data_IF_363190410138
#
_entry.id   IF_363190410138
#
_cell.length_a   1.000
_cell.length_b   1.000
_cell.length_c   1.000
_cell.angle_alpha   90.00
_cell.angle_beta   90.00
_cell.angle_gamma   90.00
#
_symmetry.space_group_name_H-M   'P 1'
#
loop_
_entity.id
_entity.type
_entity.pdbx_description
1 polymer ?
#
# COMPACT_ATOMS: atom_id res chain seq x y z
N UNK A 1 58.06 -8.83 1.39
CA UNK A 1 56.79 -9.02 2.96
C UNK A 1 55.20 -7.94 2.47
N UNK A 2 54.66 -9.11 2.21
CA UNK A 2 53.09 -8.93 1.85
C UNK A 2 52.47 -9.32 2.57
N UNK A 3 51.71 -7.22 3.40
CA UNK A 3 50.89 -8.00 4.65
C UNK A 3 49.53 -7.68 4.09
N UNK A 4 48.78 -8.86 4.14
CA UNK A 4 47.51 -8.78 3.01
C UNK A 4 46.84 -8.54 3.99
N UNK A 5 46.26 -7.28 4.47
CA UNK A 5 44.68 -7.05 5.13
C UNK A 5 43.43 -7.95 5.07
N UNK A 6 43.05 -9.08 6.18
CA UNK A 6 41.49 -9.21 5.53
C UNK A 6 40.88 -8.59 6.21
N UNK A 7 39.45 -7.76 5.28
CA UNK A 7 39.23 -7.42 5.16
C UNK A 7 37.66 -8.26 6.41
N UNK A 8 37.35 -8.10 7.23
CA UNK A 8 36.32 -8.35 7.93
C UNK A 8 34.83 -8.30 7.10
N UNK A 9 34.55 -9.48 6.78
CA UNK A 9 33.07 -9.46 6.61
C UNK A 9 32.08 -8.85 7.58
N UNK A 10 30.97 -8.13 7.21
CA UNK A 10 29.93 -7.61 8.41
C UNK A 10 29.01 -8.67 8.84
N UNK A 11 28.42 -8.61 10.13
CA UNK A 11 27.48 -9.57 10.54
C UNK A 11 26.96 -10.70 10.11
N UNK A 12 26.67 -11.83 10.49
CA UNK A 12 26.58 -12.92 10.34
C UNK A 12 24.89 -13.14 10.70
N UNK A 13 24.06 -12.93 9.81
CA UNK A 13 22.46 -13.19 9.98
C UNK A 13 22.22 -14.70 10.95
N UNK A 14 21.89 -14.19 12.15
CA UNK A 14 21.32 -14.97 12.82
C UNK A 14 20.28 -16.15 12.30
N UNK A 15 20.52 -16.98 11.72
CA UNK A 15 19.34 -17.92 10.93
C UNK A 15 18.93 -18.49 12.50
N UNK A 16 17.59 -17.98 12.67
CA UNK A 16 16.92 -19.07 13.76
C UNK A 16 16.30 -20.44 12.97
N UNK A 17 16.68 -21.26 13.75
CA UNK A 17 16.66 -22.27 13.29
C UNK A 17 15.27 -22.53 13.04
N UNK A 18 14.37 -22.92 11.79
CA UNK A 18 13.13 -22.97 10.87
C UNK A 18 12.88 -24.43 11.57
N UNK A 19 12.05 -24.85 12.91
CA UNK A 19 11.15 -25.48 12.81
C UNK A 19 10.28 -25.84 12.13
N UNK A 20 10.38 -27.16 11.18
CA UNK A 20 9.77 -27.87 10.41
C UNK A 20 7.85 -27.47 10.39
N UNK A 21 7.05 -26.34 10.03
CA UNK A 21 5.83 -26.38 9.72
C UNK A 21 4.97 -27.00 8.76
N UNK A 22 4.24 -28.22 9.35
CA UNK A 22 3.33 -28.45 8.27
C UNK A 22 2.56 -27.24 7.32
N UNK A 23 3.31 -27.62 5.95
CA UNK A 23 1.97 -26.64 4.93
C UNK A 23 0.23 -26.29 5.60
N UNK A 24 0.69 -25.24 6.42
CA UNK A 24 -1.13 -24.54 6.27
C UNK A 24 -1.65 -24.68 4.93
N UNK A 25 -2.38 -25.04 4.55
CA UNK A 25 -2.97 -25.63 3.02
C UNK A 25 -4.18 -24.50 3.03
N UNK A 26 -4.84 -23.88 3.89
CA UNK A 26 -5.99 -23.24 4.07
C UNK A 26 -5.61 -22.53 5.23
N UNK A 27 -6.57 -21.32 4.56
CA UNK A 27 -6.53 -19.88 5.71
C UNK A 27 -7.98 -20.44 6.33
N UNK A 28 -8.10 -19.81 8.00
CA UNK A 28 -9.35 -19.81 8.60
C UNK A 28 -9.98 -18.46 8.61
N UNK A 29 -9.47 -17.69 7.84
CA UNK A 29 -10.38 -16.72 7.22
C UNK A 29 -11.41 -17.05 6.16
N UNK A 30 -12.69 -16.55 6.49
CA UNK A 30 -14.06 -16.60 6.00
C UNK A 30 -14.46 -15.15 5.64
N UNK A 31 -14.34 -13.85 6.91
CA UNK A 31 -15.04 -12.85 6.66
C UNK A 31 -13.93 -11.79 7.13
N UNK A 32 -13.93 -10.77 6.35
CA UNK A 32 -13.16 -9.94 6.31
C UNK A 32 -13.78 -8.31 6.86
N UNK A 33 -13.52 -7.66 7.45
CA UNK A 33 -13.82 -6.38 8.27
C UNK A 33 -12.58 -5.71 7.52
N UNK A 34 -13.25 -4.22 6.43
CA UNK A 34 -12.53 -2.88 5.79
C UNK A 34 -12.57 -1.88 6.91
N UNK A 35 -12.16 -0.82 7.28
CA UNK A 35 -12.04 0.08 7.55
C UNK A 35 -11.31 0.94 7.14
N UNK A 36 -12.18 1.91 6.43
CA UNK A 36 -11.97 2.70 5.61
C UNK A 36 -12.68 2.31 3.99
N UNK A 37 -13.95 3.57 3.95
CA UNK A 37 -14.36 3.24 2.44
C UNK A 37 -13.58 4.37 1.02
N UNK A 38 -12.09 4.62 1.76
CA UNK A 38 -11.34 5.22 0.12
C UNK A 38 -11.29 4.08 -0.94
N UNK A 39 -10.67 4.66 -2.07
CA UNK A 39 -9.73 4.56 -2.93
C UNK A 39 -9.37 2.74 -2.73
N UNK A 40 -8.39 2.67 -1.47
CA UNK A 40 -7.44 1.33 -1.28
C UNK A 40 -8.71 0.46 -0.82
N UNK A 41 -9.36 1.05 0.22
CA UNK A 41 -10.89 0.07 1.06
C UNK A 41 -11.85 -0.35 0.02
N UNK A 42 -12.01 0.49 -0.93
CA UNK A 42 -13.41 -0.25 -1.67
C UNK A 42 -12.47 -0.91 -3.01
N UNK A 43 -10.96 -1.08 -3.26
CA UNK A 43 -10.60 -2.01 -3.82
C UNK A 43 -10.30 -3.27 -3.56
N UNK A 44 -9.90 -3.04 -2.04
CA UNK A 44 -9.62 -4.20 -1.37
C UNK A 44 -11.08 -4.96 -1.29
N UNK A 45 -12.22 -4.66 -0.90
CA UNK A 45 -13.27 -4.99 -0.79
C UNK A 45 -13.90 -6.19 -2.04
N UNK A 46 -13.50 -5.34 -2.64
CA UNK A 46 -13.65 -5.59 -4.51
C UNK A 46 -13.14 -7.20 -4.50
N UNK A 47 -11.32 -7.42 -4.69
CA UNK A 47 -11.29 -8.41 -4.68
C UNK A 47 -10.95 -9.60 -3.49
N UNK A 48 -11.35 -9.09 -2.57
CA UNK A 48 -11.58 -10.06 -1.04
C UNK A 48 -13.10 -10.79 -1.87
N UNK A 49 -14.25 -9.54 -1.90
CA UNK A 49 -15.79 -10.47 -2.23
C UNK A 49 -15.85 -11.39 -3.57
N UNK A 50 -14.85 -10.99 -4.70
CA UNK A 50 -14.49 -11.86 -5.96
C UNK A 50 -14.01 -12.71 -5.15
N UNK A 51 -13.35 -12.94 -4.65
CA UNK A 51 -12.45 -14.53 -4.01
C UNK A 51 -13.53 -15.33 -3.36
N UNK A 52 -14.77 -14.63 -2.98
CA UNK A 52 -15.49 -15.62 -1.91
C UNK A 52 -15.77 -15.21 -0.74
N UNK A 53 -14.75 -14.13 -0.07
CA UNK A 53 -15.19 -14.32 1.47
C UNK A 53 -16.24 -12.79 1.74
N UNK A 54 -16.79 -13.48 2.62
CA UNK A 54 -17.56 -11.98 3.06
C UNK A 54 -16.89 -11.04 3.75
N UNK A 55 -17.23 -9.55 3.53
CA UNK A 55 -16.97 -8.30 3.71
C UNK A 55 -17.66 -7.51 4.29
N UNK A 56 -17.54 -7.14 5.80
CA UNK A 56 -18.00 -5.96 6.27
C UNK A 56 -16.97 -4.55 6.18
N UNK A 57 -18.07 -3.37 5.30
CA UNK A 57 -16.75 -2.16 5.17
C UNK A 57 -17.72 -1.19 6.00
N UNK A 58 -16.74 -0.40 6.55
CA UNK A 58 -17.25 0.73 7.49
C UNK A 58 -16.26 1.88 7.12
N UNK A 59 -16.67 3.02 7.12
CA UNK A 59 -15.93 4.15 7.26
C UNK A 59 -17.39 5.50 8.15
N UNK A 60 -16.29 6.39 8.48
CA UNK A 60 -17.06 7.48 9.39
C UNK A 60 -17.79 7.96 8.65
N UNK A 61 -17.69 7.85 7.71
CA UNK A 61 -18.71 8.75 6.65
C UNK A 61 -19.48 8.14 5.59
N UNK A 62 -20.70 8.09 5.81
CA UNK A 62 -21.60 7.58 5.15
C UNK A 62 -21.63 7.95 3.24
N UNK A 63 -21.42 9.02 3.22
CA UNK A 63 -20.86 9.12 1.97
C UNK A 63 -20.05 8.90 0.80
N UNK A 64 -18.66 8.25 1.97
CA UNK A 64 -17.78 7.72 1.37
C UNK A 64 -18.05 6.06 0.88
N UNK A 65 -19.16 5.43 2.12
CA UNK A 65 -19.13 3.87 2.16
C UNK A 65 -20.52 4.44 0.49
N UNK A 66 -20.97 5.21 0.71
CA UNK A 66 -22.31 5.28 -0.86
C UNK A 66 -21.32 5.39 -1.63
N UNK A 67 -19.99 6.38 -2.32
CA UNK A 67 -19.15 6.32 -3.09
C UNK A 67 -18.54 4.74 -3.35
N UNK A 68 -18.31 4.34 -2.22
CA UNK A 68 -17.60 3.06 -2.36
C UNK A 68 -18.06 2.05 -2.89
N UNK A 69 -19.25 2.22 -2.81
CA UNK A 69 -20.17 1.06 -3.61
C UNK A 69 -20.97 0.94 -4.71
N UNK A 70 -20.82 2.50 -5.42
CA UNK A 70 -20.99 3.13 -6.32
C UNK A 70 -19.94 2.56 -7.22
N UNK A 71 -18.71 2.70 -6.73
CA UNK A 71 -17.16 2.60 -7.04
C UNK A 71 -16.85 1.15 -7.64
N UNK A 72 -17.27 0.37 -6.89
CA UNK A 72 -17.57 -1.32 -6.62
C UNK A 72 -18.17 -1.54 -7.69
N UNK A 73 -19.57 -1.28 -7.74
CA UNK A 73 -19.98 -1.92 -8.89
C UNK A 73 -19.54 -1.50 -10.24
N UNK A 74 -19.57 -0.35 -10.28
CA UNK A 74 -19.28 0.25 -11.71
C UNK A 74 -18.15 -0.95 -11.79
N UNK A 75 -16.68 -0.61 -11.42
CA UNK A 75 -15.35 -1.41 -11.33
C UNK A 75 -15.51 -2.66 -12.28
N UNK A 76 -16.53 -3.86 -11.36
CA UNK A 76 -16.98 -5.24 -11.76
C UNK A 76 -17.86 -4.91 -12.95
N UNK A 77 -18.67 -4.37 -13.08
CA UNK A 77 -19.49 -3.59 -13.95
C UNK A 77 -18.89 -3.94 -15.48
N UNK A 78 -17.48 -3.30 -15.31
CA UNK A 78 -16.52 -3.38 -16.08
C UNK A 78 -15.46 -4.54 -16.67
N UNK A 79 -15.80 -4.94 -15.52
CA UNK A 79 -14.64 -6.20 -15.51
C UNK A 79 -15.32 -7.08 -16.26
N UNK A 80 -16.85 -7.43 -16.17
CA UNK A 80 -18.19 -7.67 -16.76
C UNK A 80 -17.83 -7.84 -18.56
N UNK A 81 -17.93 -6.57 -18.66
CA UNK A 81 -17.94 -5.95 -20.01
C UNK A 81 -16.52 -6.59 -20.70
N UNK A 82 -15.58 -6.23 -19.77
CA UNK A 82 -14.46 -7.17 -20.90
C UNK A 82 -14.05 -8.75 -20.15
N UNK A 83 -15.11 -9.05 -20.13
CA UNK A 83 -15.02 -10.89 -20.22
C UNK A 83 -13.75 -11.28 -19.22
N UNK A 84 -12.82 -10.43 -18.30
CA UNK A 84 -12.54 -10.44 -17.17
C UNK A 84 -13.14 -11.12 -16.21
N UNK A 85 -14.76 -11.45 -15.49
CA UNK A 85 -15.72 -11.99 -14.29
C UNK A 85 -16.97 -11.93 -15.57
N UNK A 86 -17.58 -13.01 -15.20
CA UNK A 86 -19.31 -13.14 -15.21
C UNK A 86 -19.96 -12.72 -14.53
N UNK A 87 -21.43 -11.90 -14.96
CA UNK A 87 -22.36 -11.35 -14.33
C UNK A 87 -22.69 -12.08 -13.31
N UNK A 88 -22.51 -13.67 -13.26
CA UNK A 88 -23.35 -14.38 -12.05
C UNK A 88 -21.96 -14.33 -10.81
N UNK A 89 -20.81 -13.94 -11.27
CA UNK A 89 -19.49 -13.75 -10.31
C UNK A 89 -19.88 -11.86 -9.74
N UNK A 90 -19.68 -11.09 -10.64
CA UNK A 90 -20.35 -9.77 -9.81
C UNK A 90 -21.10 -9.64 -9.10
N UNK A 91 -22.53 -10.28 -9.43
CA UNK A 91 -23.57 -10.42 -8.40
C UNK A 91 -23.53 -10.97 -7.32
N UNK A 92 -22.91 -12.13 -7.51
CA UNK A 92 -22.61 -13.17 -6.28
C UNK A 92 -21.53 -12.54 -5.04
N UNK A 93 -20.91 -11.20 -6.24
CA UNK A 93 -19.81 -10.88 -4.92
C UNK A 93 -19.80 -9.76 -4.28
N UNK A 94 -20.81 -9.26 -5.20
CA UNK A 94 -21.65 -7.92 -4.39
C UNK A 94 -22.48 -8.37 -3.12
N UNK A 95 -23.24 -9.14 -3.24
CA UNK A 95 -23.79 -9.94 -2.13
C UNK A 95 -23.51 -10.10 -1.06
N UNK A 96 -22.01 -10.95 -1.28
CA UNK A 96 -20.92 -10.35 0.19
C UNK A 96 -20.59 -9.45 0.48
N UNK A 97 -20.93 -8.06 0.43
CA UNK A 97 -19.96 -6.92 0.66
C UNK A 97 -21.34 -6.39 1.51
N UNK A 98 -21.37 -6.58 2.82
CA UNK A 98 -22.13 -5.90 3.94
C UNK A 98 -21.62 -4.52 3.77
N UNK A 99 -22.42 -3.36 4.04
CA UNK A 99 -22.37 -2.21 4.61
C UNK A 99 -22.73 -1.71 5.96
N UNK A 100 -21.01 -1.59 6.41
CA UNK A 100 -21.15 -1.83 8.51
C UNK A 100 -21.58 -0.09 8.51
N UNK A 101 -22.77 -0.20 9.39
CA UNK A 101 -23.56 1.68 9.76
C UNK A 101 -22.15 1.86 10.80
N UNK A 102 -21.72 1.03 11.64
CA UNK A 102 -20.56 0.86 13.23
C UNK A 102 -19.84 0.12 12.94
N UNK A 103 -18.85 0.06 14.05
CA UNK A 103 -17.69 -0.94 14.18
C UNK A 103 -18.34 -2.26 14.76
N UNK A 104 -19.43 -2.13 15.34
CA UNK A 104 -20.01 -3.73 16.07
C UNK A 104 -20.17 -4.75 14.69
N UNK A 105 -20.55 -4.26 13.36
CA UNK A 105 -20.75 -5.38 12.52
C UNK A 105 -19.39 -5.88 11.96
N UNK A 106 -18.07 -5.00 12.37
CA UNK A 106 -16.81 -5.98 12.38
C UNK A 106 -16.28 -6.72 13.47
N UNK A 107 -17.11 -6.80 14.09
CA UNK A 107 -16.38 -7.39 15.43
C UNK A 107 -16.22 -9.07 15.37
N UNK A 108 -16.95 -9.53 14.15
CA UNK A 108 -17.16 -10.92 14.16
C UNK A 108 -16.32 -11.67 12.97
N UNK A 109 -15.73 -10.17 12.15
CA UNK A 109 -14.52 -10.42 11.20
C UNK A 109 -13.14 -11.61 12.10
N UNK A 110 -12.95 -12.47 11.07
CA UNK A 110 -11.51 -13.11 10.90
C UNK A 110 -10.52 -12.15 11.01
N UNK A 111 -10.54 -11.59 10.07
CA UNK A 111 -9.56 -10.51 9.66
C UNK A 111 -10.05 -8.95 9.50
N UNK A 112 -9.27 -7.79 10.32
CA UNK A 112 -9.61 -6.61 9.74
C UNK A 112 -8.25 -5.65 9.37
N UNK A 113 -8.96 -5.41 8.56
CA UNK A 113 -7.96 -4.50 7.54
C UNK A 113 -8.08 -3.07 7.56
N UNK A 114 -7.50 -2.54 8.07
CA UNK A 114 -7.19 -0.98 8.19
C UNK A 114 -6.73 -0.17 6.78
N UNK A 115 -7.72 0.86 6.26
CA UNK A 115 -7.09 1.32 4.59
C UNK A 115 -7.77 3.00 4.97
N UNK A 116 -7.51 3.12 5.77
CA UNK A 116 -8.31 4.61 6.34
C UNK A 116 -6.95 5.73 6.12
N UNK A 117 -7.38 6.96 6.27
CA UNK A 117 -5.78 7.87 5.97
C UNK A 117 -4.54 7.36 6.39
N UNK A 118 -3.78 7.73 5.73
CA UNK A 118 -2.00 7.69 6.05
C UNK A 118 -1.48 8.59 6.80
N UNK A 119 -2.33 8.34 8.38
CA UNK A 119 -2.08 9.16 9.50
C UNK A 119 -1.99 8.29 10.81
N UNK A 120 -0.41 8.34 11.27
CA UNK A 120 -0.32 7.42 12.27
C UNK A 120 -1.22 7.64 13.73
N UNK A 121 -1.41 8.84 14.24
CA UNK A 121 -2.43 9.11 15.11
C UNK A 121 -3.97 8.54 15.18
N UNK A 122 -4.10 9.32 13.78
CA UNK A 122 -5.90 7.98 13.18
C UNK A 122 -5.40 6.60 13.33
N UNK A 123 -4.61 5.79 12.62
CA UNK A 123 -4.52 4.62 12.67
C UNK A 123 -4.52 3.76 14.16
N UNK A 124 -3.65 4.27 15.11
CA UNK A 124 -3.66 4.50 16.41
C UNK A 124 -4.81 4.42 16.74
N UNK A 125 -5.71 5.51 16.78
CA UNK A 125 -7.09 5.67 17.13
C UNK A 125 -8.17 4.86 16.84
N UNK A 126 -7.86 4.52 15.16
CA UNK A 126 -9.13 3.06 15.56
C UNK A 126 -8.71 1.82 16.00
N UNK A 127 -7.30 1.22 15.81
CA UNK A 127 -7.16 0.07 16.49
C UNK A 127 -7.31 0.16 18.19
N UNK A 128 -7.12 1.20 19.17
CA UNK A 128 -7.52 1.02 20.39
C UNK A 128 -9.16 0.90 19.99
N UNK A 129 -9.75 1.74 19.65
CA UNK A 129 -11.48 1.80 19.67
C UNK A 129 -11.77 0.52 18.96
N UNK A 130 -11.13 -0.29 18.39
CA UNK A 130 -11.72 -1.20 17.17
C UNK A 130 -11.41 -2.89 18.60
N UNK A 131 -10.37 -3.14 18.66
CA UNK A 131 -9.70 -3.89 19.91
C UNK A 131 -11.31 -4.51 20.54
N UNK A 132 -11.51 -4.04 21.80
CA UNK A 132 -12.44 -4.00 22.45
C UNK A 132 -13.89 -4.93 21.71
N UNK A 133 -13.82 -4.60 20.94
CA UNK A 133 -14.95 -5.10 20.20
C UNK A 133 -14.56 -6.22 19.18
N UNK A 134 -13.62 -6.62 18.91
CA UNK A 134 -13.23 -7.84 18.07
C UNK A 134 -13.20 -9.30 18.98
N UNK A 135 -13.63 -10.23 18.47
CA UNK A 135 -13.60 -11.77 18.99
C UNK A 135 -12.11 -12.20 19.09
N UNK A 136 -11.78 -12.74 20.10
CA UNK A 136 -10.22 -12.73 20.09
C UNK A 136 -9.66 -13.44 19.40
N UNK A 137 -10.31 -14.13 18.61
CA UNK A 137 -9.31 -15.04 17.13
C UNK A 137 -9.04 -14.16 16.05
N UNK A 138 -9.71 -12.98 16.05
CA UNK A 138 -9.14 -11.65 15.05
C UNK A 138 -8.00 -11.56 14.54
N UNK A 139 -7.25 -11.70 13.46
CA UNK A 139 -6.31 -11.09 13.01
C UNK A 139 -6.19 -9.60 12.45
N UNK A 140 -5.13 -8.40 12.70
CA UNK A 140 -5.50 -7.20 12.39
C UNK A 140 -4.46 -7.19 11.43
N UNK A 141 -4.66 -6.18 9.97
CA UNK A 141 -3.89 -5.66 9.02
C UNK A 141 -3.99 -4.21 8.78
N UNK A 142 -2.49 -3.80 8.80
CA UNK A 142 -3.24 -2.11 8.33
C UNK A 142 -2.23 -2.12 6.69
N UNK A 143 -3.15 -1.23 6.10
CA UNK A 143 -2.66 -0.97 4.57
C UNK A 143 -2.10 -0.10 4.80
N UNK A 144 -1.08 0.24 5.34
CA UNK A 144 -0.38 1.34 5.79
C UNK A 144 0.86 1.36 4.57
N UNK A 145 1.04 2.63 3.67
CA UNK A 145 2.35 2.23 2.52
C UNK A 145 3.66 2.64 3.23
N UNK A 146 4.00 3.28 4.57
CA UNK A 146 4.70 4.03 5.09
C UNK A 146 4.89 3.80 6.87
N UNK A 147 3.63 4.07 7.23
CA UNK A 147 3.90 3.42 8.59
C UNK A 147 4.23 2.30 9.75
N UNK A 148 5.69 2.55 10.31
CA UNK A 148 5.53 1.23 11.32
C UNK A 148 4.66 0.30 11.62
N UNK A 149 4.54 -1.00 11.41
CA UNK A 149 4.00 -2.05 11.56
C UNK A 149 4.21 -2.75 13.28
N UNK A 150 5.18 -2.03 13.56
CA UNK A 150 5.35 -2.26 14.78
C UNK A 150 4.85 -1.85 15.79
N UNK A 151 5.15 -0.04 15.43
CA UNK A 151 3.92 0.87 16.25
C UNK A 151 2.74 0.86 16.35
N UNK A 152 2.16 0.38 15.00
CA UNK A 152 0.50 -0.01 14.96
C UNK A 152 0.49 -1.04 16.12
N UNK A 153 0.87 -2.42 15.98
CA UNK A 153 0.40 -3.41 16.70
C UNK A 153 0.81 -2.87 18.34
N UNK A 154 1.54 -2.12 18.63
CA UNK A 154 1.85 -2.17 19.67
C UNK A 154 0.70 -1.03 20.61
N UNK A 155 -0.38 -0.49 20.07
CA UNK A 155 -1.27 -0.34 20.65
C UNK A 155 -2.37 -0.91 20.94
N UNK A 156 -2.69 -2.42 19.90
CA UNK A 156 -3.57 -3.29 20.27
C UNK A 156 -3.13 -4.66 21.36
N UNK A 157 -4.20 -4.93 21.48
CA UNK A 157 -4.11 -5.88 22.50
C UNK A 157 -4.17 -7.43 22.23
N UNK A 158 -3.63 -7.68 20.72
CA UNK A 158 -2.95 -8.85 20.39
C UNK A 158 -1.94 -8.35 19.03
N UNK A 159 -0.85 -7.78 19.58
CA UNK A 159 0.26 -7.77 18.65
C UNK A 159 0.75 -8.36 17.63
N UNK A 160 0.69 -9.52 18.71
CA UNK A 160 1.52 -11.55 17.94
C UNK A 160 0.28 -11.57 16.86
N UNK A 161 -0.40 -10.99 16.42
CA UNK A 161 -1.62 -10.67 15.39
C UNK A 161 -2.15 -10.17 14.24
N UNK A 162 -1.40 -9.10 14.52
CA UNK A 162 -1.04 -7.99 13.37
C UNK A 162 0.13 -7.99 12.66
N UNK A 163 -0.05 -7.51 11.07
CA UNK A 163 0.79 -7.50 10.17
C UNK A 163 0.41 -6.46 9.41
N UNK A 164 1.69 -5.99 8.55
CA UNK A 164 1.29 -5.06 7.28
C UNK A 164 0.50 -6.28 6.13
N UNK A 165 0.03 -5.49 5.42
CA UNK A 165 -0.76 -5.84 4.29
C UNK A 165 -0.80 -4.55 2.90
N UNK A 166 0.71 -4.24 2.55
CA UNK A 166 0.17 -2.96 1.29
C UNK A 166 -0.31 -3.59 0.02
N UNK A 167 -1.52 -3.08 -0.21
CA UNK A 167 -2.31 -3.13 -1.57
C UNK A 167 -1.55 -2.13 -2.71
N UNK A 168 -1.57 -2.85 -3.46
CA UNK A 168 -0.84 -1.74 -4.67
C UNK A 168 -2.13 -0.81 -4.94
N UNK A 169 -2.25 0.39 -5.52
CA UNK A 169 -3.20 0.31 -6.51
C UNK A 169 -3.16 0.97 -7.85
N UNK A 170 -4.12 0.58 -8.62
CA UNK A 170 -5.51 0.38 -8.20
C UNK A 170 -5.63 -1.35 -7.89
N UNK A 171 -5.82 -1.60 -6.80
CA UNK A 171 -6.03 -2.98 -6.06
C UNK A 171 -6.45 -3.89 -7.22
N UNK A 172 -7.66 -3.82 -7.72
CA UNK A 172 -7.61 -4.54 -8.76
C UNK A 172 -7.09 -5.42 -10.04
N UNK A 173 -6.33 -4.35 -10.11
CA UNK A 173 -6.04 -4.52 -11.64
C UNK A 173 -3.74 -5.12 -10.83
N UNK A 174 -3.22 -4.45 -9.77
CA UNK A 174 -1.83 -4.78 -9.27
C UNK A 174 -1.99 -5.95 -8.71
N UNK A 175 -1.32 -6.86 -9.29
CA UNK A 175 -1.21 -8.14 -8.91
C UNK A 175 0.18 -7.79 -7.83
N UNK A 176 0.72 -7.28 -7.12
CA UNK A 176 1.41 -7.17 -5.87
C UNK A 176 0.82 -6.55 -4.51
N UNK A 177 1.45 -7.64 -3.81
CA UNK A 177 0.93 -7.34 -2.01
C UNK A 177 1.93 -7.56 -1.75
N UNK A 178 2.75 -6.51 -0.77
CA UNK A 178 3.55 -6.60 0.39
C UNK A 178 3.77 -6.58 1.82
N UNK A 179 4.12 -8.53 2.07
CA UNK A 179 3.34 -8.51 3.52
C UNK A 179 4.30 -8.37 4.30
N UNK A 180 4.55 -7.47 5.25
CA UNK A 180 4.72 -6.85 6.34
C UNK A 180 4.86 -7.20 7.72
N UNK A 181 6.10 -7.72 7.97
CA UNK A 181 5.94 -8.41 9.41
C UNK A 181 6.17 -6.94 10.25
N UNK A 182 5.50 -6.97 11.59
CA UNK A 182 6.50 -5.88 12.68
C UNK A 182 6.71 -7.05 13.61
N UNK A 183 7.68 -6.66 14.50
CA UNK A 183 8.51 -7.31 15.63
C UNK A 183 7.89 -8.29 16.02
N UNK A 184 7.00 -8.44 16.77
CA UNK A 184 5.78 -9.39 17.36
C UNK A 184 4.90 -10.17 16.58
N UNK A 185 4.69 -10.18 15.10
CA UNK A 185 4.13 -10.83 14.16
C UNK A 185 4.70 -12.21 14.45
N UNK A 186 3.67 -12.95 14.99
CA UNK A 186 3.71 -14.75 14.73
C UNK A 186 3.95 -15.60 13.24
N UNK A 187 4.51 -16.07 13.23
CA UNK A 187 4.58 -17.03 12.20
C UNK A 187 3.25 -17.90 11.55
N UNK A 188 2.39 -17.87 12.51
CA UNK A 188 1.26 -18.29 12.13
C UNK A 188 0.20 -16.98 11.94
N UNK A 189 0.00 -16.10 12.42
CA UNK A 189 -0.12 -14.81 11.81
C UNK A 189 0.19 -14.57 9.67
N UNK A 190 1.71 -14.63 10.08
CA UNK A 190 2.09 -14.60 8.43
C UNK A 190 1.48 -15.52 7.43
N UNK A 191 1.39 -16.78 8.09
CA UNK A 191 1.32 -17.85 7.29
C UNK A 191 -0.19 -17.97 6.86
N UNK A 192 -1.01 -17.54 7.89
CA UNK A 192 -2.73 -17.09 7.36
C UNK A 192 -2.69 -15.76 6.66
N UNK A 193 -1.85 -14.85 6.36
CA UNK A 193 -1.96 -13.79 5.38
C UNK A 193 -1.38 -14.12 4.74
N UNK A 194 -0.49 -14.97 4.36
CA UNK A 194 0.25 -15.44 2.85
C UNK A 194 -0.75 -16.17 2.15
N UNK A 195 -1.60 -17.06 3.00
CA UNK A 195 -2.65 -17.88 2.71
C UNK A 195 -3.89 -17.51 1.74
N UNK A 196 -4.20 -15.82 2.73
CA UNK A 196 -5.59 -15.14 2.32
C UNK A 196 -4.81 -14.40 1.04
N UNK A 197 -4.23 -13.83 0.89
CA UNK A 197 -3.12 -13.28 -0.21
C UNK A 197 -2.97 -13.75 -1.15
N UNK A 198 -2.94 -15.03 -1.27
CA UNK A 198 -2.69 -16.17 -2.39
C UNK A 198 -3.80 -16.46 -3.31
N UNK A 199 -5.26 -16.38 -1.91
CA UNK A 199 -6.25 -17.05 -2.27
C UNK A 199 -7.09 -15.60 -3.02
N UNK A 200 -6.24 -14.39 -2.71
CA UNK A 200 -7.00 -13.42 -3.93
C UNK A 200 -6.82 -13.36 -4.85
N UNK A 201 -5.64 -14.54 -5.61
CA UNK A 201 -4.86 -14.45 -6.69
C UNK A 201 -4.00 -13.34 -6.66
N UNK A 202 -3.20 -13.05 -6.06
CA UNK A 202 -2.06 -11.98 -5.46
C UNK A 202 -1.10 -12.33 -5.88
N UNK A 203 0.16 -11.79 -5.44
CA UNK A 203 1.33 -12.27 -5.64
C UNK A 203 2.24 -11.72 -4.59
N UNK A 204 3.02 -12.15 -3.64
CA UNK A 204 3.53 -11.60 -2.43
C UNK A 204 5.05 -11.39 -2.20
N UNK A 205 5.12 -10.27 -2.45
CA UNK A 205 6.93 -9.65 -1.45
C UNK A 205 6.80 -9.55 -0.19
N UNK A 206 7.69 -10.58 0.37
CA UNK A 206 7.88 -10.57 2.37
C UNK A 206 8.40 -9.11 2.27
N UNK A 207 8.17 -8.15 3.13
CA UNK A 207 9.26 -7.12 4.06
C UNK A 207 9.23 -7.36 5.43
N UNK A 208 10.05 -6.70 5.47
CA UNK A 208 10.72 -6.06 7.51
C UNK A 208 9.99 -4.93 7.40
N UNK A 209 9.72 -4.77 8.66
CA UNK A 209 9.24 -3.64 9.04
C UNK A 209 10.16 -2.34 9.05
N UNK A 210 10.75 -1.59 7.72
CA UNK A 210 11.12 -0.73 7.60
C UNK A 210 10.81 0.43 6.86
N UNK A 211 11.08 1.91 7.02
CA UNK A 211 10.47 3.06 6.41
C UNK A 211 10.35 2.59 5.25
N UNK A 212 9.04 2.75 4.20
CA UNK A 212 8.31 2.63 2.66
C UNK A 212 8.56 1.12 2.26
N UNK A 213 8.92 0.21 2.70
CA UNK A 213 8.75 -1.24 2.84
C UNK A 213 9.85 -1.66 1.61
N UNK A 214 9.49 -2.27 0.25
CA UNK A 214 10.48 -2.75 -0.57
C UNK A 214 9.91 -1.56 -1.92
N UNK A 215 8.78 -1.70 -1.93
CA UNK A 215 8.55 -0.96 -3.19
C UNK A 215 8.53 0.68 -3.66
N UNK A 216 8.25 1.42 -1.93
CA UNK A 216 8.52 2.90 -2.10
C UNK A 216 9.77 3.13 -1.71
N UNK A 217 10.61 2.20 -0.74
CA UNK A 217 11.75 2.82 -0.89
C UNK A 217 13.05 2.87 -1.59
N UNK A 218 12.70 2.00 -2.66
CA UNK A 218 13.22 2.07 -3.94
C UNK A 218 12.76 2.68 -5.07
N UNK A 219 11.72 3.17 -5.72
CA UNK A 219 10.68 3.78 -6.17
C UNK A 219 10.98 5.73 -6.06
N UNK A 220 10.84 5.89 -4.85
CA UNK A 220 10.44 7.18 -4.66
C UNK A 220 11.85 7.94 -4.25
N UNK A 221 13.30 7.23 -4.04
CA UNK A 221 14.12 7.75 -4.32
C UNK A 221 14.71 7.88 -5.68
N UNK A 222 14.38 6.99 -6.20
CA UNK A 222 14.21 6.60 -8.10
C UNK A 222 13.94 8.13 -8.84
N UNK A 223 12.73 8.59 -8.13
CA UNK A 223 11.59 9.65 -9.10
C UNK A 223 12.65 10.24 -7.89
N UNK A 224 12.50 11.00 -6.76
CA UNK A 224 13.12 12.07 -6.20
C UNK A 224 14.78 12.60 -6.48
N UNK A 225 15.46 11.56 -7.40
CA UNK A 225 16.83 11.23 -7.91
C UNK A 225 16.68 11.93 -9.47
N UNK A 226 15.83 11.76 -10.46
CA UNK A 226 15.04 11.97 -11.13
C UNK A 226 14.25 14.27 -11.04
N UNK A 227 13.75 14.09 -9.59
CA UNK A 227 13.68 15.15 -9.64
C UNK A 227 15.13 16.47 -9.55
N UNK A 228 16.18 15.85 -9.01
CA UNK A 228 17.40 16.41 -8.61
C UNK A 228 18.32 16.85 -9.99
N UNK A 229 17.93 15.64 -10.75
CA UNK A 229 18.34 15.49 -12.62
C UNK A 229 17.92 16.89 -12.98
N UNK A 230 16.23 17.00 -12.95
CA UNK A 230 16.13 18.23 -13.75
C UNK A 230 16.27 19.58 -12.87
N UNK A 231 16.20 19.61 -11.30
CA UNK A 231 17.01 20.71 -10.69
C UNK A 231 17.92 21.30 -10.69
N UNK A 232 19.12 20.16 -11.04
CA UNK A 232 20.28 20.52 -11.40
C UNK A 232 20.76 20.83 -12.93
N UNK A 233 19.68 20.55 -13.39
CA UNK A 233 20.18 21.24 -15.40
C UNK A 233 20.48 20.57 -16.10
N UNK A 234 20.71 18.82 -15.44
CA UNK A 234 21.04 17.95 -16.47
C UNK A 234 19.80 17.50 -17.59
N UNK A 235 19.09 18.02 -17.55
CA UNK A 235 18.15 17.80 -18.57
C UNK A 235 16.71 17.99 -18.44
N UNK A 236 16.50 18.00 -19.30
CA UNK A 236 14.46 18.44 -19.30
C UNK A 236 13.49 17.54 -18.59
N UNK A 237 12.64 17.77 -18.26
CA UNK A 237 11.27 16.90 -18.14
C UNK A 237 11.31 15.45 -18.69
N UNK A 238 11.37 16.28 -20.33
CA UNK A 238 10.84 15.35 -21.58
C UNK A 238 11.59 14.63 -21.68
N UNK A 239 13.34 15.22 -21.62
CA UNK A 239 14.64 14.22 -21.79
C UNK A 239 14.55 13.22 -20.88
N UNK A 240 14.35 13.32 -19.69
CA UNK A 240 14.27 12.55 -18.62
C UNK A 240 13.25 11.64 -18.55
N UNK A 241 12.39 11.99 -18.61
CA UNK A 241 11.21 10.86 -18.61
C UNK A 241 11.39 9.80 -20.11
N UNK A 242 11.61 10.09 -21.41
CA UNK A 242 12.35 9.73 -22.54
C UNK A 242 13.45 8.95 -21.88
N UNK A 243 14.17 9.31 -21.69
CA UNK A 243 15.68 8.42 -21.23
C UNK A 243 15.06 7.25 -20.39
N UNK A 244 14.39 7.70 -19.32
CA UNK A 244 13.98 6.64 -18.61
C UNK A 244 12.85 5.15 -19.22
N UNK A 245 12.28 6.05 -20.31
CA UNK A 245 10.95 5.23 -20.87
C UNK A 245 12.26 4.13 -21.74
N UNK A 246 13.15 5.08 -22.40
CA UNK A 246 13.71 4.04 -23.32
C UNK A 246 15.14 3.22 -23.34
N UNK A 247 15.67 3.93 -22.52
CA UNK A 247 17.21 4.02 -21.75
C UNK A 247 17.42 2.37 -21.01
N UNK A 248 15.81 2.57 -20.16
CA UNK A 248 15.82 1.55 -18.74
C UNK A 248 14.36 0.73 -19.41
N UNK A 249 13.76 0.99 -20.27
CA UNK A 249 12.28 0.40 -20.37
C UNK A 249 11.16 0.20 -19.52
N UNK A 250 11.37 1.56 -18.51
CA UNK A 250 10.18 2.17 -17.59
C UNK A 250 9.15 2.19 -18.70
N UNK A 251 7.91 1.38 -18.12
CA UNK A 251 6.44 1.98 -18.50
C UNK A 251 6.23 3.79 -18.91
N UNK A 252 6.50 4.31 -18.07
CA UNK A 252 6.21 5.93 -17.51
C UNK A 252 7.36 6.33 -16.80
N UNK A 253 7.56 7.71 -17.77
CA UNK A 253 8.86 8.36 -17.13
C UNK A 253 8.50 8.54 -15.79
N UNK A 254 9.94 9.02 -14.89
CA UNK A 254 9.55 9.34 -13.42
C UNK A 254 9.24 10.86 -13.08
N UNK A 255 9.15 11.53 -14.13
CA UNK A 255 8.50 12.60 -13.58
C UNK A 255 6.93 12.40 -13.92
N UNK A 256 6.65 11.98 -15.13
CA UNK A 256 5.41 11.61 -15.40
C UNK A 256 4.38 10.51 -14.21
N UNK A 257 5.08 9.70 -13.90
CA UNK A 257 4.62 8.73 -13.27
C UNK A 257 4.82 9.45 -11.16
N UNK A 258 5.39 11.21 -11.16
CA UNK A 258 5.46 11.21 -9.79
C UNK A 258 3.89 12.10 -9.79
N UNK A 259 3.97 12.85 -11.18
CA UNK A 259 2.49 13.46 -11.46
C UNK A 259 1.21 13.01 -11.07
N UNK A 260 1.34 11.55 -11.46
CA UNK A 260 0.32 10.49 -11.52
C UNK A 260 0.28 9.92 -9.95
N UNK A 261 1.01 9.37 -9.12
CA UNK A 261 1.02 9.06 -7.62
C UNK A 261 0.68 10.32 -6.69
N UNK A 262 1.15 11.66 -7.08
CA UNK A 262 1.07 13.22 -6.55
C UNK A 262 2.23 13.53 -5.92
N UNK A 263 2.58 14.59 -6.30
CA UNK A 263 3.51 15.23 -5.84
C UNK A 263 3.94 15.21 -4.40
N UNK A 264 2.61 15.67 -3.25
CA UNK A 264 2.24 16.09 -2.32
C UNK A 264 3.01 14.42 -1.40
N UNK A 265 2.14 13.58 -2.45
CA UNK A 265 2.52 11.46 -1.32
C UNK A 265 3.96 11.84 -1.70
N UNK A 266 4.54 11.85 -2.95
CA UNK A 266 6.08 11.13 -3.31
C UNK A 266 6.95 11.85 -2.05
N UNK A 267 6.78 13.57 -1.95
CA UNK A 267 7.40 14.14 -0.79
C UNK A 267 7.14 13.67 0.59
N UNK A 268 6.20 12.76 1.10
CA UNK A 268 5.50 12.46 2.56
C UNK A 268 6.31 11.18 2.39
N UNK A 269 6.55 10.85 1.58
CA UNK A 269 7.02 9.34 1.49
C UNK A 269 8.48 9.52 1.52
N UNK A 270 9.48 10.18 0.82
CA UNK A 270 10.32 10.87 1.23
C UNK A 270 11.02 11.38 2.35
N UNK A 271 9.94 11.95 2.99
CA UNK A 271 10.13 12.59 4.36
C UNK A 271 9.78 11.45 4.87
N UNK A 272 9.22 10.19 5.15
CA UNK A 272 9.84 9.11 6.15
C UNK A 272 10.77 8.33 6.09
N UNK A 273 11.20 8.54 5.06
CA UNK A 273 12.24 7.46 4.63
C UNK A 273 13.67 8.69 4.94
N UNK A 274 13.73 9.84 5.01
CA UNK A 274 14.70 10.41 5.33
C UNK A 274 14.63 10.71 7.14
N UNK A 275 13.26 10.85 7.15
CA UNK A 275 13.31 10.90 8.99
C UNK A 275 13.76 9.99 10.04
N UNK A 276 12.99 8.80 9.31
CA UNK A 276 12.70 6.97 9.52
C UNK A 276 14.26 6.70 9.62
N UNK A 277 14.97 6.97 8.74
CA UNK A 277 16.42 6.46 8.29
C UNK A 277 17.65 7.05 8.74
N UNK A 278 17.11 8.18 9.33
CA UNK A 278 17.98 9.33 9.45
C UNK A 278 19.21 9.49 8.50
N UNK A 279 18.97 9.46 7.01
CA UNK A 279 20.56 9.38 6.21
C UNK A 279 20.41 10.60 5.27
N UNK A 280 20.90 10.92 5.07
CA UNK A 280 20.87 12.38 3.82
C UNK A 280 20.63 12.02 2.41
N UNK A 281 20.75 10.82 2.29
CA UNK A 281 20.38 10.32 0.48
C UNK A 281 18.83 10.73 0.39
N UNK A 282 18.31 10.34 1.74
CA UNK A 282 16.68 10.33 1.16
C UNK A 282 16.22 12.00 1.66
N UNK A 283 16.79 12.88 1.66
CA UNK A 283 16.36 14.13 1.62
C UNK A 283 15.60 14.45 0.35
N UNK A 284 15.01 14.80 0.97
CA UNK A 284 13.24 15.37 -0.64
C UNK A 284 14.26 16.36 -1.35
N UNK A 285 14.22 16.53 -3.02
CA UNK A 285 14.64 17.40 -3.48
C UNK A 285 14.04 18.66 -3.28
N UNK A 286 14.96 19.86 -3.11
CA UNK A 286 13.97 20.81 -2.84
C UNK A 286 13.29 21.51 -4.20
N UNK A 287 13.13 20.74 -4.87
CA UNK A 287 12.43 21.41 -5.99
C UNK A 287 11.04 20.71 -6.05
N UNK A 288 11.03 19.35 -5.79
CA UNK A 288 9.88 18.80 -5.56
C UNK A 288 9.30 19.27 -4.03
N UNK A 289 10.19 19.98 -3.59
CA UNK A 289 9.08 20.90 -1.78
C UNK A 289 8.41 22.17 -2.89
N UNK A 290 8.75 22.96 -3.59
CA UNK A 290 8.30 23.87 -4.10
C UNK A 290 6.98 23.81 -4.75
N UNK A 291 6.91 22.39 -5.57
CA UNK A 291 5.96 22.05 -6.79
C UNK A 291 4.78 21.88 -5.33
N UNK A 292 4.88 20.88 -4.22
CA UNK A 292 3.93 20.89 -3.32
C UNK A 292 3.38 22.09 -2.86
N UNK A 293 4.37 23.02 -2.19
CA UNK A 293 4.40 24.30 -1.99
C UNK A 293 2.95 25.18 -2.43
N UNK A 294 3.51 25.44 -4.15
CA UNK A 294 2.88 25.81 -5.09
C UNK A 294 1.32 25.24 -5.73
N UNK A 295 0.90 24.01 -4.77
CA UNK A 295 -0.59 23.13 -4.87
C UNK A 295 -0.02 22.92 -6.48
N UNK A 296 1.01 22.66 -7.11
CA UNK A 296 1.14 21.81 -8.05
C UNK A 296 1.49 20.23 -8.29
N UNK A 297 0.50 19.31 -7.60
CA UNK A 297 0.17 18.03 -7.35
C UNK A 297 0.09 16.86 -8.03
N UNK A 298 0.57 16.86 -9.38
CA UNK A 298 0.64 16.13 -10.52
C UNK A 298 -0.41 16.39 -10.96
N UNK A 299 -1.27 14.86 -12.11
CA UNK A 299 -2.91 15.05 -12.48
C UNK A 299 -4.26 15.38 -11.19
N UNK A 300 -3.96 15.26 -10.15
CA UNK A 300 -4.93 15.55 -9.45
C UNK A 300 -5.43 16.78 -9.28
N UNK A 301 -4.14 18.33 -9.46
CA UNK A 301 -4.75 19.38 -9.50
C UNK A 301 -4.11 19.75 -10.95
N UNK A 302 -4.42 19.26 -11.93
CA UNK A 302 -4.18 19.23 -13.68
C UNK A 302 -2.60 20.25 -13.71
N UNK A 303 -2.03 20.04 -12.72
CA UNK A 303 -1.01 20.58 -12.90
C UNK A 303 0.42 20.00 -11.74
N UNK A 304 2.06 19.63 -12.51
CA UNK A 304 2.65 19.17 -11.87
C UNK A 304 3.94 19.52 -12.76
N UNK A 305 5.10 18.27 -12.68
CA UNK A 305 6.03 18.59 -14.03
C UNK A 305 5.71 18.78 -15.24
N UNK A 306 4.38 18.46 -15.70
CA UNK A 306 3.27 18.42 -16.53
C UNK A 306 2.47 19.10 -16.47
N UNK A 307 1.77 20.29 -17.43
CA UNK A 307 0.63 21.10 -17.24
C UNK A 307 -0.62 19.94 -18.04
N UNK A 308 -1.34 19.60 -17.64
CA UNK A 308 -2.62 18.78 -17.98
C UNK A 308 -3.86 19.36 -18.27
N UNK A 309 -4.08 20.10 -18.46
CA UNK A 309 -5.44 21.45 -18.59
C UNK A 309 -5.49 21.24 -20.26
N UNK A 310 -4.34 21.43 -20.63
CA UNK A 310 -4.84 21.70 -22.63
C UNK A 310 -5.07 19.80 -23.05
N UNK A 311 -4.90 19.74 -24.15
CA UNK A 311 -5.16 18.34 -25.04
C UNK A 311 -4.06 17.38 -24.93
N UNK A 312 -2.97 18.20 -24.56
CA UNK A 312 -1.61 16.96 -24.12
C UNK A 312 -1.08 17.63 -23.01
N UNK A 313 0.16 16.80 -22.48
CA UNK A 313 0.60 17.26 -21.35
C UNK A 313 1.85 17.99 -21.61
N UNK A 314 1.89 19.03 -21.30
CA UNK A 314 2.86 20.00 -21.52
C UNK A 314 4.29 20.48 -20.32
N UNK A 315 5.36 20.13 -20.82
CA UNK A 315 6.26 20.15 -19.42
C UNK A 315 6.00 21.41 -18.97
N UNK A 316 5.85 21.67 -16.90
CA UNK A 316 6.09 23.35 -16.63
C UNK A 316 7.03 24.06 -16.70
N UNK A 317 8.36 23.27 -16.74
CA UNK A 317 9.91 23.79 -16.92
C UNK A 317 10.72 23.40 -18.03
#
# INVERSE_FOLDING_TARGET
MDAGVKLRKPGGHMERPRKGTDAVTQSNIKSVGIIGAGQMGNGIAHVVALAGFDVAMHDVKQEAVDKARATIERNMARQVSRGVITDVDMHTALKRIGYAADLSSIGEADLVIEAATEDEAVKRKIFVDLCPRLKKGTMLASNTSSISITRLASVTDRPERFIGMHFMNPVPMMQLVELIRGIATEDDTFHQAKVFIESLGKTIAVSEDFPAFIVNRILLPMINEAVYTLYEGVGTVESIDKAMRLGANHPMGPLELADFIGLDTCLSVMQVLYEGLADSKYRPCPLLVKYVEAGWLGRKTQRGFYDYRGEKPIPTR
#
